data_IF_649284854835
#
_entry.id   IF_649284854835
#
_cell.length_a   1.000
_cell.length_b   1.000
_cell.length_c   1.000
_cell.angle_alpha   90.00
_cell.angle_beta   90.00
_cell.angle_gamma   90.00
#
_symmetry.space_group_name_H-M   'P 1'
#
loop_
_entity.id
_entity.type
_entity.pdbx_description
1 polymer ?
#
# COMPACT_ATOMS: atom_id res chain seq x y z
N UNK A 1 12.78 16.50 17.38
CA UNK A 1 12.31 16.66 15.92
C UNK A 1 11.17 16.31 16.08
N UNK A 2 10.30 16.34 14.96
CA UNK A 2 9.11 15.15 14.83
C UNK A 2 9.07 14.14 13.66
N UNK A 3 10.40 14.27 13.16
CA UNK A 3 10.72 13.75 12.29
C UNK A 3 10.92 12.37 12.38
N UNK A 4 12.12 12.87 13.83
CA UNK A 4 12.81 11.52 14.51
C UNK A 4 11.55 10.55 15.54
N UNK A 5 10.59 11.21 15.41
CA UNK A 5 9.70 10.51 16.57
C UNK A 5 8.30 9.84 15.27
N UNK A 6 8.34 9.55 14.37
CA UNK A 6 7.14 9.47 13.85
C UNK A 6 7.50 7.94 13.06
N UNK A 7 6.71 6.77 13.28
CA UNK A 7 6.84 5.66 13.17
C UNK A 7 6.87 5.42 11.89
N UNK A 8 7.63 4.41 10.94
CA UNK A 8 8.06 4.24 9.95
C UNK A 8 6.76 3.02 9.47
N UNK A 9 6.33 2.25 10.53
CA UNK A 9 5.41 1.13 10.56
C UNK A 9 4.61 1.03 11.62
N UNK A 10 3.17 0.46 11.38
CA UNK A 10 2.04 1.06 12.66
C UNK A 10 1.55 -0.46 12.70
N UNK A 11 1.31 -1.29 13.59
CA UNK A 11 0.24 -2.50 13.75
C UNK A 11 -0.88 -2.29 14.53
N UNK A 12 -2.03 -2.35 14.04
CA UNK A 12 -3.20 -2.11 14.97
C UNK A 12 -3.93 -3.12 15.48
N UNK A 13 -3.94 -3.68 16.39
CA UNK A 13 -4.89 -5.30 16.45
C UNK A 13 -6.11 -4.21 17.14
N UNK A 14 -7.26 -4.59 16.51
CA UNK A 14 -8.67 -4.32 16.09
C UNK A 14 -9.85 -5.03 16.61
N UNK A 15 -10.75 -5.21 17.17
CA UNK A 15 -11.45 -6.01 17.27
C UNK A 15 -10.98 -7.15 16.59
N UNK A 16 -10.35 -8.44 16.81
CA UNK A 16 -9.64 -9.57 16.49
C UNK A 16 -8.71 -9.69 14.84
N UNK A 17 -8.77 -8.39 14.75
CA UNK A 17 -7.85 -7.87 13.19
C UNK A 17 -6.58 -7.33 13.60
N UNK A 18 -5.84 -7.87 12.82
CA UNK A 18 -4.66 -6.86 12.72
C UNK A 18 -3.97 -6.03 11.49
N UNK A 19 -4.13 -4.85 11.52
CA UNK A 19 -3.81 -4.22 10.44
C UNK A 19 -2.52 -3.41 10.31
N UNK A 20 -1.80 -3.40 9.26
CA UNK A 20 -1.05 -2.96 9.07
C UNK A 20 -0.17 -1.25 8.43
N UNK A 21 0.24 -0.18 8.95
CA UNK A 21 0.20 1.17 8.10
C UNK A 21 1.55 1.13 7.77
N UNK A 22 1.90 1.70 6.34
CA UNK A 22 3.41 1.99 6.22
C UNK A 22 3.08 3.62 5.01
N UNK A 23 3.93 4.13 4.87
CA UNK A 23 4.05 5.16 3.89
C UNK A 23 3.98 4.83 2.45
N UNK A 24 5.12 4.02 1.96
CA UNK A 24 5.20 3.97 0.48
C UNK A 24 4.24 2.64 0.37
N UNK A 25 4.82 1.21 0.46
CA UNK A 25 4.65 0.00 0.43
C UNK A 25 5.02 -1.26 0.77
N UNK A 26 4.83 -2.67 0.59
CA UNK A 26 5.74 -3.73 1.35
C UNK A 26 5.64 -4.41 -0.29
N UNK A 27 6.98 -3.90 -0.41
CA UNK A 27 7.65 -4.44 -1.52
C UNK A 27 7.38 -6.48 -1.45
N UNK A 28 7.67 -6.96 -2.73
CA UNK A 28 7.63 -8.55 -2.91
C UNK A 28 9.24 -8.55 -3.35
N UNK A 29 10.16 -9.89 -3.09
CA UNK A 29 11.13 -10.07 -3.85
C UNK A 29 10.78 -11.26 -4.76
N UNK A 30 11.91 -11.29 -6.17
CA UNK A 30 11.43 -12.41 -6.80
C UNK A 30 12.30 -13.52 -6.09
N UNK A 31 11.79 -14.93 -6.39
CA UNK A 31 12.24 -16.30 -5.68
C UNK A 31 13.90 -16.44 -7.22
N UNK A 32 14.59 -17.32 -6.47
CA UNK A 32 15.72 -17.79 -7.17
C UNK A 32 15.64 -17.68 -8.59
N UNK A 33 14.47 -18.03 -9.45
CA UNK A 33 14.14 -18.32 -10.63
C UNK A 33 12.97 -17.88 -11.23
N UNK A 34 12.58 -17.05 -12.58
CA UNK A 34 11.30 -17.02 -12.96
C UNK A 34 10.78 -15.81 -12.09
N UNK A 35 9.61 -15.66 -13.00
CA UNK A 35 9.38 -14.72 -12.42
C UNK A 35 8.04 -14.54 -11.16
N UNK A 36 8.37 -15.76 -10.35
CA UNK A 36 7.69 -15.90 -9.28
C UNK A 36 8.17 -14.72 -8.09
N UNK A 37 7.62 -14.43 -6.90
CA UNK A 37 7.88 -13.74 -5.91
C UNK A 37 7.29 -14.55 -4.57
N UNK A 38 8.35 -13.95 -3.96
CA UNK A 38 7.97 -14.74 -2.37
C UNK A 38 7.38 -13.75 -2.01
N UNK A 39 6.08 -14.25 -1.23
CA UNK A 39 5.12 -13.38 -0.60
C UNK A 39 5.44 -12.75 0.95
N UNK A 40 5.52 -11.40 1.04
CA UNK A 40 5.60 -10.44 2.39
C UNK A 40 5.16 -11.06 3.38
N UNK A 41 5.69 -11.26 4.75
CA UNK A 41 4.90 -11.22 6.17
C UNK A 41 5.21 -10.27 6.82
N UNK A 42 4.04 -9.57 6.86
CA UNK A 42 4.25 -8.53 7.75
C UNK A 42 4.43 -8.33 9.06
N UNK A 43 4.92 -9.82 9.78
CA UNK A 43 5.23 -9.46 11.12
C UNK A 43 6.79 -10.27 11.30
N UNK A 44 7.59 -10.87 9.72
CA UNK A 44 8.96 -10.60 9.62
C UNK A 44 9.09 -9.69 9.35
N UNK A 45 8.95 -8.93 8.73
CA UNK A 45 9.24 -7.72 8.81
C UNK A 45 9.45 -6.47 9.58
N UNK A 46 8.76 -6.94 10.91
CA UNK A 46 8.52 -5.77 12.04
C UNK A 46 9.75 -6.18 12.79
N UNK A 47 9.62 -7.61 12.72
CA UNK A 47 10.89 -8.01 13.41
C UNK A 47 12.14 -7.92 13.10
N UNK A 48 12.44 -7.76 11.82
CA UNK A 48 13.77 -7.56 10.64
C UNK A 48 13.96 -6.12 11.27
N UNK A 49 13.16 -5.17 11.44
CA UNK A 49 13.31 -3.91 11.34
C UNK A 49 13.96 -3.69 12.60
N UNK A 50 13.11 -3.98 14.10
CA UNK A 50 13.36 -3.94 15.11
C UNK A 50 14.85 -4.10 15.74
N UNK A 51 15.29 -5.68 14.75
CA UNK A 51 16.29 -6.38 14.88
C UNK A 51 17.64 -5.01 14.34
N UNK A 52 17.01 -4.46 13.29
CA UNK A 52 17.87 -3.34 12.72
C UNK A 52 18.23 -2.66 13.46
N UNK A 53 17.63 -2.03 14.42
CA UNK A 53 17.78 -0.72 15.09
C UNK A 53 19.02 -0.76 16.29
N UNK A 54 19.06 -2.15 16.17
CA UNK A 54 20.40 -2.49 17.04
C UNK A 54 21.75 -3.24 16.75
N UNK A 55 21.52 -2.95 15.38
CA UNK A 55 22.86 -3.93 14.70
C UNK A 55 23.58 -2.12 14.87
N UNK A 56 25.21 -2.82 15.14
CA UNK A 56 25.88 -1.58 15.45
C UNK A 56 27.01 -0.93 13.67
N UNK A 57 26.93 -1.60 12.95
CA UNK A 57 27.78 -2.16 11.59
C UNK A 57 26.85 -1.51 10.25
N UNK A 58 24.94 -1.62 10.67
CA UNK A 58 24.74 -0.68 10.00
C UNK A 58 23.39 0.41 9.82
N UNK A 59 23.01 0.87 9.16
CA UNK A 59 22.25 2.60 9.23
C UNK A 59 20.80 1.92 9.01
N UNK A 60 20.13 2.17 10.49
CA UNK A 60 18.37 1.86 10.31
C UNK A 60 17.82 2.44 9.35
N UNK A 61 18.37 3.46 8.26
CA UNK A 61 17.39 3.64 7.54
C UNK A 61 17.40 2.94 6.13
N UNK A 62 18.12 2.05 5.65
CA UNK A 62 18.66 1.26 4.53
C UNK A 62 17.31 0.12 4.63
N UNK A 63 17.18 -0.40 5.86
CA UNK A 63 16.06 -1.28 5.91
C UNK A 63 14.73 -0.34 6.02
N UNK A 64 14.49 0.85 6.07
CA UNK A 64 13.18 1.70 6.09
C UNK A 64 13.15 2.07 4.61
N UNK A 65 14.17 2.00 4.26
CA UNK A 65 14.16 2.96 2.47
C UNK A 65 12.80 2.61 1.77
N UNK A 66 13.15 1.01 1.55
CA UNK A 66 11.99 0.75 0.48
C UNK A 66 10.77 0.48 0.68
N UNK A 67 10.69 0.98 1.76
CA UNK A 67 8.97 1.04 2.85
C UNK A 67 8.12 2.69 2.59
N UNK A 68 9.53 3.21 2.93
CA UNK A 68 8.32 4.56 2.50
C UNK A 68 8.86 5.40 1.31
N UNK A 69 9.34 4.57 0.31
CA UNK A 69 9.42 4.82 -1.06
C UNK A 69 9.08 4.21 -2.22
N UNK A 70 8.72 2.68 -1.81
CA UNK A 70 8.16 1.63 -2.72
C UNK A 70 6.77 2.93 -3.81
N UNK A 71 6.98 2.16 -5.33
CA UNK A 71 6.00 2.71 -6.12
C UNK A 71 5.74 1.25 -7.13
N UNK A 72 6.59 0.37 -7.09
CA UNK A 72 6.69 -0.45 -7.97
C UNK A 72 5.71 -1.56 -7.50
N UNK A 73 5.22 -1.77 -6.08
CA UNK A 73 3.86 -3.00 -6.22
C UNK A 73 2.69 -2.27 -6.61
N UNK A 74 2.17 -0.43 -6.39
CA UNK A 74 1.28 -0.13 -7.57
C UNK A 74 1.17 -0.03 -8.95
N UNK A 75 2.44 0.23 -9.29
CA UNK A 75 2.74 0.10 -10.83
C UNK A 75 2.26 -1.39 -11.02
N UNK A 76 2.73 -2.38 -10.96
CA UNK A 76 2.11 -4.09 -11.27
C UNK A 76 0.70 -4.29 -10.94
N UNK A 77 0.21 -3.69 -9.75
CA UNK A 77 -1.35 -3.20 -9.46
C UNK A 77 -2.03 -2.47 -10.73
N UNK A 78 -1.73 -1.18 -10.63
CA UNK A 78 -2.02 -0.40 -11.67
C UNK A 78 -2.31 -1.10 -13.24
N UNK A 79 -1.24 -2.11 -13.38
CA UNK A 79 -1.29 -2.82 -14.53
C UNK A 79 -2.56 -4.12 -14.32
N UNK A 80 -2.48 -4.58 -13.46
CA UNK A 80 -3.31 -5.62 -13.18
C UNK A 80 -4.92 -5.22 -13.47
N UNK A 81 -5.04 -4.08 -12.70
CA UNK A 81 -6.52 -3.32 -12.75
C UNK A 81 -6.91 -2.75 -14.51
N UNK A 82 -5.48 -2.16 -14.92
CA UNK A 82 -6.15 -2.10 -16.58
C UNK A 82 -6.16 -3.20 -17.05
N UNK A 83 -5.65 -4.01 -17.16
CA UNK A 83 -5.92 -5.40 -17.76
C UNK A 83 -7.46 -5.97 -17.63
N UNK A 84 -7.56 -5.57 -16.17
CA UNK A 84 -9.19 -6.62 -16.21
C UNK A 84 -10.04 -5.48 -16.03
N UNK A 85 -9.96 -3.92 -16.96
CA UNK A 85 -10.77 -2.76 -17.79
C UNK A 85 -11.04 -1.91 -16.82
N UNK A 86 -10.00 -1.48 -15.91
CA UNK A 86 -10.11 0.05 -15.52
C UNK A 86 -9.86 0.63 -16.50
N UNK A 87 -11.07 1.87 -16.48
CA UNK A 87 -11.66 2.75 -17.54
C UNK A 87 -10.75 4.28 -17.22
N UNK A 88 -10.00 4.32 -15.95
CA UNK A 88 -9.52 6.02 -15.67
C UNK A 88 -8.37 6.14 -16.55
N UNK A 89 -7.96 7.19 -16.72
CA UNK A 89 -7.08 7.98 -17.78
C UNK A 89 -5.81 7.30 -16.75
N UNK A 90 -5.65 7.00 -15.37
CA UNK A 90 -4.51 6.19 -14.79
C UNK A 90 -3.83 5.07 -14.96
N UNK A 91 -4.83 4.33 -15.08
CA UNK A 91 -4.71 2.78 -15.15
C UNK A 91 -4.09 2.86 -16.85
N UNK A 92 -4.58 3.64 -17.91
CA UNK A 92 -4.56 3.59 -19.23
C UNK A 92 -3.15 3.73 -19.68
N UNK A 93 -2.18 4.43 -18.56
CA UNK A 93 -0.47 4.36 -18.81
C UNK A 93 -0.01 3.44 -19.12
N UNK A 94 -1.14 1.87 -18.79
CA UNK A 94 -0.02 0.72 -18.73
C UNK A 94 -0.93 -0.03 -19.71
N UNK A 95 -1.71 0.41 -20.68
CA UNK A 95 -2.24 -0.70 -21.50
C UNK A 95 -1.21 -1.02 -22.96
N UNK A 96 -0.32 -0.38 -23.06
CA UNK A 96 0.75 -0.56 -24.00
C UNK A 96 2.13 -1.69 -22.97
N UNK A 97 1.73 -2.13 -22.23
CA UNK A 97 2.77 -3.50 -21.65
C UNK A 97 2.26 -4.57 -22.14
N UNK A 98 3.16 -5.14 -22.12
CA UNK A 98 3.10 -6.88 -22.87
C UNK A 98 2.87 -7.67 -21.49
N UNK A 99 1.53 -8.72 -21.47
CA UNK A 99 1.34 -9.56 -20.49
C UNK A 99 2.45 -10.64 -20.44
N UNK A 100 3.49 -10.91 -20.77
CA UNK A 100 4.20 -11.69 -20.64
C UNK A 100 5.35 -11.06 -19.66
N UNK A 101 5.62 -9.61 -19.07
CA UNK A 101 5.92 -9.69 -18.26
C UNK A 101 5.54 -8.83 -16.74
N UNK A 102 4.80 -9.49 -16.49
CA UNK A 102 3.98 -8.92 -15.30
C UNK A 102 3.80 -10.10 -13.92
N UNK A 103 4.03 -9.25 -13.04
CA UNK A 103 4.44 -9.98 -12.15
C UNK A 103 2.69 -9.81 -11.23
N UNK A 104 3.06 -11.63 -11.13
CA UNK A 104 1.52 -11.20 -9.50
C UNK A 104 1.73 -10.79 -8.49
N UNK A 105 1.49 -9.64 -8.05
CA UNK A 105 1.15 -8.75 -7.31
C UNK A 105 0.79 -9.98 -5.40
N UNK A 106 1.66 -10.25 -4.53
CA UNK A 106 1.05 -11.23 -3.54
C UNK A 106 0.25 -10.69 -2.84
N UNK A 107 -0.61 -11.04 -1.48
CA UNK A 107 -1.05 -10.81 -0.49
C UNK A 107 -0.29 -10.09 0.81
N UNK A 108 0.43 -9.81 1.52
CA UNK A 108 1.25 -9.69 2.84
C UNK A 108 0.21 -10.75 3.78
N UNK A 109 1.32 -11.72 3.87
CA UNK A 109 0.90 -12.75 5.02
C UNK A 109 1.09 -11.98 6.46
N UNK A 110 0.51 -12.55 7.52
CA UNK A 110 -0.08 -12.15 8.91
C UNK A 110 -0.72 -11.02 9.71
N UNK A 111 -1.20 -10.30 8.24
CA UNK A 111 -2.14 -9.35 8.44
C UNK A 111 -3.25 -9.34 7.25
N UNK A 112 -4.06 -8.78 7.89
CA UNK A 112 -5.62 -8.96 7.10
C UNK A 112 -5.99 -7.83 6.59
N UNK A 113 -5.18 -6.94 6.76
CA UNK A 113 -5.23 -5.14 5.66
C UNK A 113 -3.90 -4.06 6.02
N UNK A 114 -3.26 -4.12 4.85
CA UNK A 114 -1.78 -3.08 4.79
C UNK A 114 -2.58 -1.75 3.97
N UNK A 115 -2.49 -0.43 5.19
CA UNK A 115 -2.89 0.89 4.59
C UNK A 115 -1.22 1.54 4.07
N UNK A 116 -1.76 2.16 2.41
CA UNK A 116 -0.73 2.68 2.02
C UNK A 116 -1.20 4.17 1.76
N UNK A 117 -0.08 5.18 1.45
CA UNK A 117 -0.02 6.62 1.25
C UNK A 117 0.95 6.91 -0.11
N UNK A 118 1.28 7.83 -0.27
CA UNK A 118 2.57 8.31 -1.04
C UNK A 118 2.64 7.74 -2.29
N UNK A 119 2.09 7.42 -3.25
CA UNK A 119 1.52 7.32 -4.61
C UNK A 119 0.08 7.36 -4.87
N UNK A 120 0.68 9.09 -5.67
CA UNK A 120 -1.54 8.98 -5.92
C UNK A 120 -2.22 8.14 -6.68
N UNK A 121 -2.80 8.06 -6.48
CA UNK A 121 -4.11 6.88 -6.88
C UNK A 121 -5.50 7.62 -7.50
N UNK A 122 -6.08 6.85 -8.34
CA UNK A 122 -7.04 8.39 -8.91
C UNK A 122 -8.67 8.18 -7.52
N UNK A 123 -8.54 6.99 -7.06
CA UNK A 123 -9.75 6.70 -5.88
C UNK A 123 -9.34 5.83 -4.81
N UNK A 124 -9.68 5.60 -3.93
CA UNK A 124 -8.76 4.20 -3.18
C UNK A 124 -9.06 3.13 -3.90
N UNK A 125 -8.17 2.38 -3.66
CA UNK A 125 -7.95 0.94 -4.39
C UNK A 125 -7.65 -0.22 -3.36
N UNK A 126 -8.42 -1.12 -3.28
CA UNK A 126 -8.23 -2.24 -2.80
C UNK A 126 -7.62 -3.38 -3.67
N UNK A 127 -6.52 -3.87 -3.56
CA UNK A 127 -5.86 -5.54 -4.35
C UNK A 127 -5.70 -6.46 -3.21
N UNK A 128 -6.24 -7.53 -2.98
CA UNK A 128 -6.15 -8.90 -1.98
C UNK A 128 -6.26 -7.94 -0.80
N UNK A 129 -5.00 -7.79 0.00
CA UNK A 129 -5.01 -7.03 1.44
C UNK A 129 -4.45 -5.84 1.46
N UNK A 130 -4.27 -5.32 0.03
CA UNK A 130 -3.25 -3.82 0.08
C UNK A 130 -4.69 -2.93 -0.47
N UNK A 131 -4.57 -1.69 0.41
CA UNK A 131 -5.16 -0.82 0.34
C UNK A 131 -4.44 1.01 0.28
N UNK A 132 -4.56 1.05 -0.78
CA UNK A 132 -3.97 2.25 -1.43
C UNK A 132 -5.12 4.03 -1.23
N UNK A 133 -4.57 4.45 -0.36
CA UNK A 133 -5.39 5.96 0.05
C UNK A 133 -5.36 6.98 -0.46
N UNK A 134 -3.68 7.37 -0.66
CA UNK A 134 -3.65 8.75 -1.43
C UNK A 134 -4.02 9.39 -2.80
N UNK A 135 -5.06 9.59 -2.67
CA UNK A 135 -5.62 10.08 -3.65
C UNK A 135 -5.09 11.70 -4.36
N UNK A 136 -4.45 11.68 -4.02
CA UNK A 136 -3.17 13.29 -4.38
C UNK A 136 -3.59 14.74 -3.51
N UNK A 137 -3.67 14.53 -2.12
CA UNK A 137 -4.19 15.90 -1.18
C UNK A 137 -2.97 16.53 -1.85
N UNK A 138 -1.70 16.59 -1.91
CA UNK A 138 -0.52 17.74 -2.18
C UNK A 138 -1.20 18.22 -3.40
N UNK A 139 -1.13 17.70 -4.80
CA UNK A 139 -1.50 18.07 -6.24
C UNK A 139 -2.63 18.42 -6.48
N UNK A 140 -4.07 17.75 -5.99
CA UNK A 140 -5.19 18.41 -6.46
C UNK A 140 -6.39 18.26 -4.99
N UNK A 141 -5.50 18.74 -3.67
CA UNK A 141 -6.51 18.57 -2.88
C UNK A 141 -7.62 17.75 -2.06
N UNK A 142 -7.28 16.97 -3.12
CA UNK A 142 -8.03 15.50 -2.12
C UNK A 142 -7.26 14.68 -1.22
N UNK A 143 -8.33 14.43 0.13
CA UNK A 143 -8.27 13.62 1.19
C UNK A 143 -9.44 12.75 1.46
N UNK A 144 -8.67 11.46 1.47
CA UNK A 144 -8.63 10.41 1.47
C UNK A 144 -9.02 9.57 3.07
N UNK A 145 -10.13 8.96 3.64
CA UNK A 145 -9.58 8.65 4.80
C UNK A 145 -10.80 7.04 5.05
N UNK A 146 -10.13 5.68 5.69
CA UNK A 146 -10.46 5.08 5.43
C UNK A 146 -11.15 4.32 6.95
N UNK A 147 -12.51 4.05 6.83
CA UNK A 147 -12.76 3.21 8.19
C UNK A 147 -13.19 2.20 7.73
N UNK A 148 -13.13 0.92 8.53
CA UNK A 148 -12.92 -0.54 8.68
C UNK A 148 -14.02 -0.95 9.04
N UNK A 149 -15.47 -1.33 8.45
CA UNK A 149 -16.79 -2.04 8.86
C UNK A 149 -16.52 -3.44 9.11
N UNK A 150 -16.10 -3.53 10.29
CA UNK A 150 -16.24 -5.23 10.92
C UNK A 150 -17.45 -5.92 10.68
N UNK A 151 -18.07 -5.49 10.91
CA UNK A 151 -19.69 -6.25 10.35
C UNK A 151 -19.52 -7.16 9.29
N UNK A 152 -19.33 -6.42 8.04
CA UNK A 152 -19.46 -6.68 6.85
C UNK A 152 -18.22 -6.80 6.13
N UNK A 153 -17.18 -6.78 6.68
CA UNK A 153 -15.79 -7.17 6.12
C UNK A 153 -15.43 -5.70 5.44
N UNK A 154 -15.83 -4.85 5.33
CA UNK A 154 -15.45 -4.04 3.84
C UNK A 154 -14.97 -2.58 4.81
N UNK A 155 -14.41 -2.09 3.44
CA UNK A 155 -13.87 -0.48 4.05
C UNK A 155 -14.84 -0.06 3.36
N UNK A 156 -15.01 1.39 4.07
CA UNK A 156 -15.67 2.37 3.54
C UNK A 156 -14.34 3.37 3.46
N UNK A 157 -14.56 3.83 2.36
CA UNK A 157 -13.55 5.24 2.01
C UNK A 157 -14.11 6.52 2.10
N UNK A 158 -13.79 7.19 2.09
CA UNK A 158 -14.57 8.72 2.16
C UNK A 158 -13.68 9.72 2.02
N UNK A 159 -13.56 10.41 0.18
CA UNK A 159 -12.60 10.96 -0.30
C UNK A 159 -13.59 12.81 -0.38
N UNK A 160 -12.77 13.60 -0.01
CA UNK A 160 -13.45 14.88 0.21
C UNK A 160 -12.20 15.16 -0.83
N UNK A 161 -12.89 16.70 -1.39
CA UNK A 161 -11.74 17.75 -1.84
C UNK A 161 -11.73 18.93 -1.79
N UNK A 162 -10.80 19.85 -2.05
CA UNK A 162 -11.01 21.81 -1.44
C UNK A 162 -12.16 22.30 -1.93
N UNK A 163 -13.26 21.74 -3.07
CA UNK A 163 -13.90 22.35 -3.41
C UNK A 163 -15.64 21.05 -3.27
N UNK A 164 -15.40 20.61 -2.30
CA UNK A 164 -16.08 19.51 -2.43
C UNK A 164 -16.07 18.71 -1.07
N UNK A 165 -16.43 19.13 -0.02
CA UNK A 165 -16.20 19.34 1.48
C UNK A 165 -17.04 18.23 1.61
N UNK A 166 -18.46 17.64 1.25
CA UNK A 166 -19.21 17.12 1.08
C UNK A 166 -18.80 15.34 0.32
N UNK A 167 -17.77 14.89 -0.19
CA UNK A 167 -16.99 13.88 -1.09
C UNK A 167 -17.53 13.35 -1.66
N UNK A 168 -17.08 12.10 -1.79
CA UNK A 168 -17.48 10.68 -2.19
C UNK A 168 -16.98 9.35 -1.39
N UNK A 169 -18.37 8.99 -1.05
CA UNK A 169 -18.21 7.57 -0.07
C UNK A 169 -17.70 6.43 -0.91
N UNK A 170 -16.99 5.40 -0.82
CA UNK A 170 -17.10 4.05 -1.61
C UNK A 170 -16.95 2.83 -0.51
N UNK A 171 -17.51 1.75 -0.96
CA UNK A 171 -17.20 0.70 -0.53
C UNK A 171 -15.77 -0.13 -1.11
N UNK A 172 -14.77 -0.21 -0.36
CA UNK A 172 -13.99 -1.05 -1.05
C UNK A 172 -14.14 -2.62 -0.70
#
# INVERSE_FOLDING_TARGET
>A
DMAVKMPVFMTVLHRGKKYGVVHGGIPFQYKDAGFDVHTPNWDDIIDHIAASENDPNDHPSYYIEPYLWDRDVIKEIGFHLSKQGAEHLYFQRYAGFKDELTVEVPEVESVDFVFHGHTGVPYPILYKNRVYLDTGGVFNGQLTVAQVNDEAGKIMTFTTDKNDSCGVQRVL
#
